data_IF_528414452457
#
_entry.id   IF_528414452457
#
_cell.length_a   1.000
_cell.length_b   1.000
_cell.length_c   1.000
_cell.angle_alpha   90.00
_cell.angle_beta   90.00
_cell.angle_gamma   90.00
#
_symmetry.space_group_name_H-M   'P 1'
#
loop_
_entity.id
_entity.type
_entity.pdbx_description
1 polymer ?
#
# COMPACT_ATOMS: atom_id res chain seq x y z
N UNK A 1 -12.31 -5.86 -21.84
CA UNK A 1 -11.34 -6.12 -20.61
C UNK A 1 -11.67 -4.77 -19.55
N UNK A 2 -12.31 -5.59 -18.44
CA UNK A 2 -12.47 -4.79 -17.37
C UNK A 2 -12.12 -3.77 -16.49
N UNK A 3 -11.57 -2.77 -16.74
CA UNK A 3 -10.90 -1.53 -15.99
C UNK A 3 -11.61 -1.80 -14.49
N UNK A 4 -10.19 -2.49 -13.86
CA UNK A 4 -10.61 -2.47 -12.59
C UNK A 4 -10.19 -1.07 -11.80
N UNK A 5 -11.03 0.06 -12.14
CA UNK A 5 -10.70 1.31 -11.66
C UNK A 5 -11.19 0.92 -10.08
N UNK A 6 -9.27 1.27 -9.47
CA UNK A 6 -9.17 0.90 -8.02
C UNK A 6 -10.11 2.25 -7.55
N UNK A 7 -11.02 1.82 -6.66
CA UNK A 7 -11.74 2.48 -5.60
C UNK A 7 -10.82 3.07 -4.79
N UNK A 8 -9.96 3.85 -4.47
CA UNK A 8 -8.87 4.32 -4.07
C UNK A 8 -8.80 3.27 -2.97
N UNK A 9 -7.62 2.71 -2.08
CA UNK A 9 -7.63 1.53 -0.95
C UNK A 9 -7.68 2.77 0.10
N UNK A 10 -8.40 3.66 0.24
CA UNK A 10 -8.75 3.91 1.63
C UNK A 10 -9.25 3.38 2.21
N UNK A 11 -9.63 3.17 3.33
CA UNK A 11 -9.69 2.32 4.35
C UNK A 11 -10.06 0.90 3.69
N UNK A 12 -8.57 0.27 3.36
CA UNK A 12 -8.56 -1.02 3.00
C UNK A 12 -8.09 -2.14 3.99
N UNK A 13 -8.02 -2.95 4.16
CA UNK A 13 -7.51 -3.73 5.17
C UNK A 13 -6.66 -4.77 4.64
N UNK A 14 -5.35 -4.71 4.60
CA UNK A 14 -4.08 -5.27 3.68
C UNK A 14 -2.91 -6.03 4.47
N UNK A 15 -3.77 -6.63 5.85
CA UNK A 15 -3.14 -7.60 7.00
C UNK A 15 -2.74 -8.81 6.25
N UNK A 16 -3.92 -9.64 5.35
CA UNK A 16 -3.62 -10.55 4.59
C UNK A 16 -3.37 -10.68 3.33
N UNK A 17 -2.75 -9.45 2.86
CA UNK A 17 -1.97 -9.89 1.90
C UNK A 17 -0.48 -9.44 1.85
N UNK A 18 -0.67 -10.06 0.33
CA UNK A 18 1.37 -9.53 0.51
C UNK A 18 1.79 -8.14 -0.42
N UNK A 19 2.16 -7.50 -0.29
CA UNK A 19 2.87 -6.11 -0.31
C UNK A 19 3.94 -6.21 -1.62
N UNK A 20 4.84 -7.19 -1.32
CA UNK A 20 5.86 -7.22 -1.98
C UNK A 20 5.71 -6.75 -3.90
N UNK A 21 6.08 -5.87 -4.51
CA UNK A 21 5.97 -5.94 -6.07
C UNK A 21 5.23 -5.05 -6.29
N UNK A 22 4.07 -4.39 -5.71
CA UNK A 22 2.99 -3.42 -5.95
C UNK A 22 3.28 -2.18 -6.23
N UNK A 23 3.09 -1.54 -7.21
CA UNK A 23 3.19 0.36 -7.58
C UNK A 23 2.25 0.87 -6.84
N UNK A 24 2.54 1.85 -5.76
CA UNK A 24 1.64 2.47 -5.04
C UNK A 24 1.51 3.98 -5.03
N UNK A 25 1.13 4.72 -5.01
CA UNK A 25 0.93 6.19 -4.65
C UNK A 25 0.80 6.57 -3.03
N UNK A 26 1.24 7.38 -2.62
CA UNK A 26 0.71 8.00 -1.39
C UNK A 26 -1.10 7.98 -0.86
N UNK A 27 -1.55 8.49 -2.28
CA UNK A 27 -3.09 8.33 -1.97
C UNK A 27 -3.83 7.75 -2.62
N UNK A 28 -3.17 6.47 -2.62
CA UNK A 28 -3.80 5.04 -2.76
C UNK A 28 -3.57 4.47 -1.62
N UNK A 29 -2.84 4.24 -0.71
CA UNK A 29 -1.75 3.60 0.66
C UNK A 29 -2.94 4.50 2.00
N UNK A 30 -3.86 6.12 1.55
CA UNK A 30 -3.96 6.82 2.68
C UNK A 30 -5.06 6.15 3.80
N UNK A 31 -4.84 5.80 4.59
CA UNK A 31 -5.77 5.56 5.22
C UNK A 31 -6.06 3.89 5.37
N UNK A 32 -5.13 3.01 4.54
CA UNK A 32 -4.73 1.55 4.61
C UNK A 32 -4.72 0.70 6.13
N UNK A 33 -5.11 -0.03 6.36
CA UNK A 33 -4.68 -1.22 7.31
C UNK A 33 -3.78 -1.80 7.00
N UNK A 34 -2.52 -1.70 7.45
CA UNK A 34 -1.61 -2.69 7.58
C UNK A 34 -0.76 -3.33 8.78
N UNK A 35 0.11 -4.14 8.80
CA UNK A 35 0.94 -4.98 9.74
C UNK A 35 1.95 -3.66 9.87
N UNK A 36 3.10 -4.03 10.85
CA UNK A 36 4.20 -3.41 11.27
C UNK A 36 5.40 -3.59 9.82
N UNK A 37 5.23 -5.05 9.49
CA UNK A 37 6.50 -4.77 8.58
C UNK A 37 5.89 -4.46 7.36
N UNK A 38 4.72 -4.81 6.81
CA UNK A 38 3.60 -4.39 5.81
C UNK A 38 3.87 -2.84 5.69
N UNK A 39 3.92 -2.06 6.61
CA UNK A 39 4.19 -0.51 6.62
C UNK A 39 5.46 -0.05 6.70
N UNK A 40 6.37 -1.28 7.15
CA UNK A 40 8.23 -0.73 6.64
C UNK A 40 8.65 -1.06 5.04
N UNK A 41 7.63 -2.09 4.66
CA UNK A 41 7.45 -2.49 3.02
C UNK A 41 7.18 -1.35 2.62
N UNK A 42 5.92 -0.68 2.54
CA UNK A 42 5.36 0.53 2.42
C UNK A 42 6.67 1.95 2.04
N UNK A 43 7.45 2.07 3.33
CA UNK A 43 8.72 2.57 3.44
C UNK A 43 9.17 3.15 2.27
N UNK A 44 10.03 1.67 1.89
CA UNK A 44 10.99 1.32 0.42
C UNK A 44 9.68 1.54 -0.84
N UNK A 45 8.90 1.67 -0.64
CA UNK A 45 7.87 1.19 -2.02
C UNK A 45 7.29 3.21 -2.67
N UNK A 46 7.72 3.62 -1.80
CA UNK A 46 7.90 5.15 -1.23
C UNK A 46 8.71 5.98 -1.53
N UNK A 47 10.30 5.25 -1.69
CA UNK A 47 11.14 5.56 -2.06
C UNK A 47 11.65 6.47 -0.46
N UNK A 48 11.21 6.49 1.13
CA UNK A 48 11.69 6.78 2.24
C UNK A 48 12.92 6.36 2.43
N UNK A 49 13.52 7.35 3.02
CA UNK A 49 14.72 6.68 3.83
C UNK A 49 14.83 6.83 5.87
N UNK A 50 15.32 6.12 6.04
CA UNK A 50 14.84 5.50 7.14
C UNK A 50 15.91 5.17 7.61
N UNK A 51 16.62 6.22 8.88
CA UNK A 51 17.48 6.38 9.94
C UNK A 51 17.13 6.09 11.33
#
# INVERSE_FOLDING_TARGET
MEYFIIQALKNIDLTTCEIAGISVGLNDIKGAKVTAIQGLELTRLLEIIIE
#
